data_IF_225447830837
#
_entry.id   IF_225447830837
#
_cell.length_a   1.000
_cell.length_b   1.000
_cell.length_c   1.000
_cell.angle_alpha   90.00
_cell.angle_beta   90.00
_cell.angle_gamma   90.00
#
_symmetry.space_group_name_H-M   'P 1'
#
loop_
_entity.id
_entity.type
_entity.pdbx_description
1 polymer ?
#
# COMPACT_ATOMS: atom_id res chain seq x y z
N UNK A 1 -29.82 1.55 -48.42
CA UNK A 1 -28.95 1.77 -47.24
C UNK A 1 -27.85 1.44 -47.50
N UNK A 2 -26.65 1.46 -46.69
CA UNK A 2 -25.54 0.69 -46.24
C UNK A 2 -26.52 0.06 -44.96
N UNK A 3 -25.68 -0.78 -44.59
CA UNK A 3 -25.83 -2.07 -43.77
C UNK A 3 -25.48 -1.12 -42.15
N UNK A 4 -24.46 -0.50 -42.74
CA UNK A 4 -24.01 -0.25 -41.09
C UNK A 4 -23.48 1.56 -41.67
N UNK A 5 -23.90 2.02 -40.46
CA UNK A 5 -23.58 3.69 -40.02
C UNK A 5 -22.80 4.22 -39.41
N UNK A 6 -21.71 4.60 -40.21
CA UNK A 6 -20.38 5.59 -39.46
C UNK A 6 -20.83 6.67 -38.46
N UNK A 7 -20.32 6.38 -37.22
CA UNK A 7 -20.07 6.95 -36.13
C UNK A 7 -19.34 7.88 -36.00
N UNK A 8 -18.60 7.49 -36.31
CA UNK A 8 -16.54 8.77 -35.88
C UNK A 8 -15.23 7.85 -36.93
N UNK A 9 -14.91 9.09 -37.68
CA UNK A 9 -13.42 8.71 -38.23
C UNK A 9 -12.68 9.97 -37.75
N UNK A 10 -11.31 9.22 -36.89
CA UNK A 10 -10.19 10.13 -36.64
C UNK A 10 -9.08 9.29 -37.34
N UNK A 11 -8.27 10.31 -37.30
CA UNK A 11 -6.69 9.87 -37.65
C UNK A 11 -6.22 9.86 -35.77
N UNK A 12 -5.09 8.73 -35.34
CA UNK A 12 -4.31 9.03 -34.35
C UNK A 12 -2.99 9.14 -34.77
N UNK A 13 -2.20 10.24 -33.88
CA UNK A 13 -0.83 10.75 -33.91
C UNK A 13 0.17 9.19 -33.87
N UNK A 14 -0.30 8.04 -32.77
CA UNK A 14 0.91 6.97 -33.05
C UNK A 14 0.36 6.05 -33.17
N UNK A 15 0.54 4.87 -33.76
CA UNK A 15 0.57 3.92 -34.49
C UNK A 15 -0.02 3.16 -32.84
N UNK A 16 -1.16 2.38 -33.25
CA UNK A 16 -1.84 1.61 -32.17
C UNK A 16 -1.41 0.34 -32.40
N UNK A 17 -0.85 0.06 -30.65
CA UNK A 17 -0.95 -1.87 -30.87
C UNK A 17 -1.75 -2.54 -30.87
N UNK A 18 -2.34 -2.26 -29.45
CA UNK A 18 -3.86 -3.30 -28.93
C UNK A 18 -4.93 -2.08 -28.80
N UNK A 19 -5.81 -2.84 -28.99
CA UNK A 19 -7.07 -2.26 -28.76
C UNK A 19 -8.28 -2.99 -28.01
N UNK A 20 -9.02 -2.47 -27.05
CA UNK A 20 -10.16 -3.44 -26.59
C UNK A 20 -11.74 -2.75 -26.39
N UNK A 21 -12.95 -3.17 -26.58
CA UNK A 21 -14.17 -2.72 -26.41
C UNK A 21 -14.68 -2.96 -25.16
N UNK A 22 -14.98 -2.11 -24.24
CA UNK A 22 -15.70 -2.13 -22.97
C UNK A 22 -16.83 -3.13 -23.56
N UNK A 23 -17.46 -4.36 -22.41
CA UNK A 23 -18.40 -5.18 -22.84
C UNK A 23 -19.81 -4.67 -22.58
N UNK A 24 -19.82 -3.66 -21.31
CA UNK A 24 -20.98 -3.16 -21.26
C UNK A 24 -21.03 -1.67 -21.30
N UNK A 25 -20.00 -0.56 -21.62
CA UNK A 25 -19.83 0.86 -22.43
C UNK A 25 -19.49 0.85 -23.52
N UNK A 26 -20.39 1.92 -24.11
CA UNK A 26 -19.33 2.51 -25.63
C UNK A 26 -18.32 3.02 -25.52
N UNK A 27 -17.34 2.99 -25.08
CA UNK A 27 -15.84 2.79 -24.68
C UNK A 27 -15.23 2.04 -25.39
N UNK A 28 -14.11 2.25 -26.20
CA UNK A 28 -12.94 1.19 -26.99
C UNK A 28 -11.64 1.88 -25.95
N UNK A 29 -10.44 1.21 -25.19
CA UNK A 29 -9.40 1.58 -25.23
C UNK A 29 -8.17 1.36 -26.06
N UNK A 30 -7.23 2.10 -26.27
CA UNK A 30 -6.11 1.56 -27.24
C UNK A 30 -5.01 2.07 -26.30
N UNK A 31 -4.13 1.25 -26.73
CA UNK A 31 -2.86 1.20 -26.22
C UNK A 31 -2.23 1.83 -27.60
N UNK A 32 -0.83 2.76 -27.56
CA UNK A 32 0.22 3.22 -28.44
C UNK A 32 1.43 2.66 -28.49
N UNK A 33 2.28 2.96 -29.64
CA UNK A 33 3.83 2.64 -29.54
C UNK A 33 4.52 3.70 -28.12
N UNK A 34 3.73 5.10 -28.06
CA UNK A 34 4.29 5.81 -27.13
C UNK A 34 4.48 5.34 -26.02
N UNK A 35 3.37 4.59 -25.28
CA UNK A 35 3.32 3.34 -23.89
C UNK A 35 1.83 5.02 -23.54
N UNK A 36 1.39 5.28 -24.10
CA UNK A 36 -0.04 5.79 -23.60
C UNK A 36 -1.19 5.11 -24.02
N UNK A 37 -1.84 4.68 -23.02
CA UNK A 37 -3.11 4.26 -22.84
C UNK A 37 -4.14 5.04 -23.05
N UNK A 38 -5.34 4.94 -23.99
CA UNK A 38 -6.03 5.76 -24.59
C UNK A 38 -7.56 5.41 -24.15
N UNK A 39 -8.51 6.16 -23.28
CA UNK A 39 -9.71 5.95 -23.83
C UNK A 39 -10.72 6.69 -24.30
N UNK A 40 -11.65 6.21 -25.52
CA UNK A 40 -12.55 6.25 -26.17
C UNK A 40 -13.67 6.14 -26.21
N UNK A 41 -14.72 7.32 -26.39
CA UNK A 41 -16.15 7.12 -26.69
C UNK A 41 -16.43 6.62 -28.27
N UNK A 42 -17.63 5.55 -28.11
CA UNK A 42 -18.07 5.28 -29.88
C UNK A 42 -18.59 6.79 -30.30
N UNK A 43 -19.28 7.45 -29.70
CA UNK A 43 -19.61 8.79 -30.48
C UNK A 43 -19.03 9.90 -30.71
N UNK A 44 -18.70 9.80 -31.94
CA UNK A 44 -17.50 10.85 -32.84
C UNK A 44 -16.07 10.28 -32.22
N UNK A 45 -15.90 9.19 -31.33
CA UNK A 45 -14.76 8.70 -31.62
C UNK A 45 -13.98 10.26 -29.98
N UNK A 46 -14.44 10.85 -29.64
CA UNK A 46 -14.48 11.28 -28.56
C UNK A 46 -13.07 11.07 -27.71
N UNK A 47 -11.75 11.45 -26.83
CA UNK A 47 -11.46 11.22 -26.16
C UNK A 47 -11.94 11.14 -24.71
N UNK A 48 -12.12 10.22 -24.18
CA UNK A 48 -12.30 10.40 -22.56
C UNK A 48 -11.50 10.84 -21.63
N UNK A 49 -10.39 10.12 -21.75
CA UNK A 49 -8.55 10.53 -20.80
C UNK A 49 -7.51 9.71 -21.59
N UNK A 50 -6.16 10.21 -20.69
CA UNK A 50 -5.02 9.40 -21.49
C UNK A 50 -4.15 9.43 -20.28
N UNK A 51 -3.97 7.93 -20.01
CA UNK A 51 -2.69 7.69 -19.30
C UNK A 51 -1.70 7.77 -19.64
N UNK A 52 -1.08 8.92 -19.63
CA UNK A 52 0.91 8.55 -20.56
C UNK A 52 1.92 7.52 -18.96
N UNK A 53 2.65 7.14 -19.67
CA UNK A 53 3.84 6.90 -18.98
C UNK A 53 4.46 7.51 -17.95
N UNK A 54 4.20 6.54 -17.40
CA UNK A 54 5.10 7.33 -15.62
C UNK A 54 6.28 5.96 -14.83
N UNK A 55 6.74 6.48 -14.41
CA UNK A 55 7.73 6.29 -13.55
C UNK A 55 7.58 4.53 -12.89
N UNK A 56 6.46 4.89 -12.39
CA UNK A 56 5.75 3.23 -11.74
C UNK A 56 5.30 2.24 -12.99
N UNK A 57 4.33 2.67 -13.95
CA UNK A 57 4.28 1.90 -15.15
C UNK A 57 5.11 1.58 -15.96
N UNK A 58 6.36 2.13 -16.60
CA UNK A 58 7.20 2.16 -17.72
C UNK A 58 6.12 2.43 -19.00
N UNK A 59 7.02 1.85 -20.17
CA UNK A 59 6.43 2.47 -21.34
C UNK A 59 5.86 1.42 -22.32
N UNK A 60 6.24 -0.02 -22.29
CA UNK A 60 5.92 -1.07 -23.17
C UNK A 60 4.35 -1.92 -23.10
N UNK A 61 3.24 -1.11 -23.53
CA UNK A 61 2.35 -1.73 -23.19
C UNK A 61 1.87 -3.03 -24.00
N UNK A 62 2.08 -4.27 -23.68
CA UNK A 62 2.10 -5.78 -24.77
C UNK A 62 0.34 -5.80 -24.75
N UNK A 63 -0.37 -5.69 -23.33
CA UNK A 63 -1.74 -6.26 -23.70
C UNK A 63 -3.20 -5.54 -22.83
N UNK A 64 -4.70 -5.83 -23.33
CA UNK A 64 -4.84 -5.12 -22.59
C UNK A 64 -6.18 -6.05 -22.21
N UNK A 65 -6.60 -5.81 -21.41
CA UNK A 65 -8.23 -6.71 -21.02
C UNK A 65 -9.14 -5.75 -19.62
N UNK A 66 -10.62 -5.68 -20.13
CA UNK A 66 -11.60 -4.97 -19.85
C UNK A 66 -12.12 -6.47 -18.60
N UNK A 67 -12.58 -5.99 -17.12
CA UNK A 67 -13.14 -6.39 -16.42
C UNK A 67 -14.88 -6.78 -17.01
N UNK A 68 -15.13 -8.11 -16.79
CA UNK A 68 -16.62 -8.22 -17.49
C UNK A 68 -17.76 -7.03 -16.87
N UNK A 69 -16.86 -6.43 -15.85
CA UNK A 69 -18.26 -5.67 -15.50
C UNK A 69 -18.19 -3.92 -16.07
N UNK A 70 -17.09 -4.23 -16.88
CA UNK A 70 -16.82 -2.71 -17.71
C UNK A 70 -16.47 -1.35 -16.63
N UNK A 71 -15.70 -1.53 -15.29
CA UNK A 71 -15.47 -0.82 -14.42
C UNK A 71 -13.87 -0.74 -14.39
N UNK A 72 -13.19 -1.88 -14.14
CA UNK A 72 -12.00 -1.86 -14.36
C UNK A 72 -10.93 -2.00 -15.96
N UNK A 73 -10.16 -1.98 -16.31
CA UNK A 73 -9.46 -1.83 -17.47
C UNK A 73 -7.93 -2.91 -16.59
N UNK A 74 -7.52 -3.31 -17.36
CA UNK A 74 -6.38 -4.27 -16.99
C UNK A 74 -5.27 -4.15 -18.03
N UNK A 75 -3.62 -3.47 -18.30
CA UNK A 75 -3.08 -3.76 -19.02
C UNK A 75 -1.46 -4.22 -18.57
N UNK A 76 -0.74 -4.67 -19.22
CA UNK A 76 0.50 -5.21 -19.13
C UNK A 76 2.00 -4.19 -19.58
N UNK A 77 2.95 -4.67 -19.22
CA UNK A 77 3.77 -3.76 -18.97
C UNK A 77 4.96 -4.83 -19.73
N UNK A 78 5.66 -4.69 -20.80
CA UNK A 78 7.02 -5.75 -20.95
C UNK A 78 8.01 -5.37 -20.31
N UNK A 79 8.43 -3.87 -20.37
CA UNK A 79 9.92 -3.56 -19.12
C UNK A 79 10.17 -3.40 -18.41
N UNK A 80 8.73 -3.51 -17.72
CA UNK A 80 8.60 -3.17 -15.89
C UNK A 80 8.24 -4.58 -15.56
N UNK A 81 7.78 -5.36 -16.58
CA UNK A 81 6.96 -6.32 -15.94
C UNK A 81 5.82 -6.25 -15.18
N UNK A 82 5.07 -5.55 -15.70
CA UNK A 82 4.12 -5.29 -14.52
C UNK A 82 2.26 -5.17 -15.07
N UNK A 83 1.79 -5.81 -14.26
CA UNK A 83 0.11 -5.81 -15.02
C UNK A 83 -0.42 -4.54 -14.00
N UNK A 84 -1.36 -3.62 -14.43
CA UNK A 84 -1.70 -2.68 -13.77
C UNK A 84 -3.05 -2.61 -14.20
N UNK A 85 -4.28 -2.33 -13.13
CA UNK A 85 -5.44 -2.72 -12.88
C UNK A 85 -5.47 -0.45 -12.45
N UNK A 86 -6.83 -0.26 -13.62
CA UNK A 86 -7.17 1.03 -13.60
C UNK A 86 -8.24 1.71 -13.78
N UNK A 87 -9.06 1.93 -12.98
CA UNK A 87 -10.08 2.75 -13.23
C UNK A 87 -11.14 2.93 -14.38
N UNK A 88 -11.61 2.73 -15.20
CA UNK A 88 -12.59 2.90 -16.68
C UNK A 88 -12.76 4.43 -16.22
N UNK A 89 -13.10 4.60 -15.64
CA UNK A 89 -14.06 6.54 -15.34
C UNK A 89 -12.93 7.71 -15.21
N UNK A 90 -11.90 7.02 -14.04
CA UNK A 90 -11.16 8.41 -13.27
C UNK A 90 -9.64 8.25 -14.14
N UNK A 91 -9.43 7.22 -14.86
CA UNK A 91 -7.99 6.85 -15.68
C UNK A 91 -7.00 6.95 -14.64
N UNK A 92 -7.58 6.21 -13.34
CA UNK A 92 -6.64 6.36 -11.96
C UNK A 92 -6.14 4.70 -11.97
N UNK A 93 -4.84 4.74 -11.74
CA UNK A 93 -4.20 3.26 -10.98
C UNK A 93 -4.64 2.81 -9.89
N UNK A 94 -5.28 1.91 -9.84
CA UNK A 94 -6.37 1.50 -8.90
C UNK A 94 -4.79 0.17 -7.82
N UNK A 95 -4.28 -0.81 -8.88
CA UNK A 95 -3.46 -1.66 -8.10
C UNK A 95 -2.66 -2.18 -9.02
N UNK A 96 -1.13 -2.49 -8.90
CA UNK A 96 -0.30 -3.26 -9.62
C UNK A 96 0.36 -4.00 -8.80
N UNK A 97 0.67 -5.17 -9.93
CA UNK A 97 1.72 -6.19 -9.10
C UNK A 97 2.33 -6.63 -10.45
N UNK A 98 3.69 -7.43 -9.86
CA UNK A 98 4.62 -7.58 -10.58
C UNK A 98 4.89 -8.88 -10.81
N UNK A 99 5.39 -9.40 -12.26
CA UNK A 99 5.58 -10.97 -13.09
C UNK A 99 7.28 -10.88 -12.99
N UNK A 100 7.11 -12.28 -12.78
CA UNK A 100 8.47 -12.83 -13.19
C UNK A 100 9.18 -12.39 -14.57
N UNK A 101 8.37 -12.87 -15.26
CA UNK A 101 8.43 -12.77 -17.11
C UNK A 101 7.04 -12.12 -17.82
N UNK A 102 7.19 -11.13 -18.49
CA UNK A 102 6.28 -10.11 -19.34
C UNK A 102 5.51 -11.36 -19.79
N UNK A 103 4.32 -10.12 -20.08
CA UNK A 103 2.58 -10.88 -20.57
C UNK A 103 2.73 -10.51 -21.98
N UNK A 104 2.37 -11.08 -22.88
CA UNK A 104 2.24 -11.36 -24.04
C UNK A 104 0.32 -11.37 -24.81
N UNK A 105 -0.50 -11.92 -23.59
CA UNK A 105 -1.74 -12.22 -23.48
C UNK A 105 -2.61 -11.95 -22.61
N UNK A 106 -3.76 -11.42 -22.49
CA UNK A 106 -4.46 -11.49 -21.30
C UNK A 106 -6.33 -11.60 -22.04
N UNK A 107 -6.78 -12.13 -21.08
CA UNK A 107 -8.10 -12.39 -21.02
C UNK A 107 -8.67 -12.73 -19.61
N UNK A 108 -9.74 -11.49 -19.71
CA UNK A 108 -10.47 -11.79 -18.25
C UNK A 108 -11.87 -11.70 -18.42
N UNK A 109 -12.81 -12.74 -17.47
CA UNK A 109 -13.82 -13.54 -17.56
C UNK A 109 -14.53 -13.37 -16.49
N UNK A 110 -15.81 -13.97 -16.44
CA UNK A 110 -16.90 -13.94 -15.10
C UNK A 110 -17.55 -15.10 -15.16
N UNK A 111 -17.89 -16.13 -14.23
CA UNK A 111 -18.02 -17.24 -14.32
C UNK A 111 -20.19 -17.03 -14.19
N UNK A 112 -20.73 -18.06 -14.90
CA UNK A 112 -22.01 -17.98 -15.51
C UNK A 112 -22.63 -18.67 -14.90
N UNK A 113 -21.85 -20.28 -14.49
CA UNK A 113 -22.81 -20.94 -13.48
C UNK A 113 -23.58 -20.35 -12.51
N UNK A 114 -24.52 -20.71 -12.32
CA UNK A 114 -25.09 -20.44 -11.49
C UNK A 114 -25.84 -21.69 -10.51
N UNK A 115 -25.81 -21.76 -9.31
CA UNK A 115 -25.73 -22.64 -8.71
C UNK A 115 -26.70 -22.68 -7.20
N UNK A 116 -27.54 -23.07 -6.24
CA UNK A 116 -27.89 -22.71 -5.50
C UNK A 116 -27.19 -22.36 -4.27
N UNK A 117 -26.22 -23.11 -3.87
CA UNK A 117 -24.61 -22.96 -3.04
C UNK A 117 -24.33 -21.71 -2.94
N UNK A 118 -23.93 -21.21 -5.08
CA UNK A 118 -23.12 -20.31 -4.89
C UNK A 118 -24.49 -18.84 -4.46
N UNK A 119 -25.52 -19.30 -4.55
CA UNK A 119 -26.82 -18.57 -4.84
C UNK A 119 -26.78 -17.83 -2.87
N UNK A 120 -26.94 -18.45 -2.43
CA UNK A 120 -27.04 -18.75 -0.85
C UNK A 120 -25.61 -18.33 -0.68
N UNK A 121 -24.39 -18.29 -1.18
CA UNK A 121 -23.24 -17.87 -0.96
C UNK A 121 -22.77 -15.95 -0.83
N UNK A 122 -23.50 -15.97 -2.37
CA UNK A 122 -23.72 -14.46 -2.80
C UNK A 122 -24.83 -13.49 -1.69
N UNK A 123 -25.95 -14.33 -1.15
CA UNK A 123 -26.79 -13.85 -0.06
C UNK A 123 -26.51 -13.83 1.07
N UNK A 124 -25.20 -15.09 1.79
CA UNK A 124 -24.61 -14.56 3.09
C UNK A 124 -23.95 -13.99 2.68
N UNK A 125 -24.14 -12.49 2.84
CA UNK A 125 -23.49 -11.16 3.13
C UNK A 125 -22.45 -11.33 3.72
N UNK A 126 -21.23 -10.88 3.45
CA UNK A 126 -20.07 -10.85 3.93
C UNK A 126 -20.09 -9.87 5.73
N UNK A 127 -20.26 -10.13 6.37
CA UNK A 127 -21.35 -9.60 7.69
C UNK A 127 -19.82 -8.91 8.33
N UNK A 128 -18.89 -9.60 7.59
CA UNK A 128 -17.73 -8.85 7.90
C UNK A 128 -17.64 -6.90 7.56
N UNK A 129 -18.51 -6.32 6.90
CA UNK A 129 -18.31 -5.56 6.60
C UNK A 129 -19.37 -4.53 7.77
N UNK A 130 -20.04 -5.29 8.47
CA UNK A 130 -20.93 -5.21 9.22
C UNK A 130 -20.26 -5.08 10.94
N UNK A 131 -19.06 -5.78 11.42
CA UNK A 131 -19.01 -6.00 12.25
C UNK A 131 -17.58 -5.18 12.68
N UNK A 132 -16.95 -5.39 11.34
CA UNK A 132 -15.56 -4.73 11.55
C UNK A 132 -15.29 -3.03 11.50
N UNK A 133 -14.66 -2.29 11.82
CA UNK A 133 -14.16 -1.12 11.88
C UNK A 133 -13.76 -0.51 10.23
N UNK A 134 -14.97 0.61 9.66
CA UNK A 134 -14.24 1.04 8.62
C UNK A 134 -12.62 1.41 8.54
N UNK A 135 -11.47 0.89 7.35
CA UNK A 135 -10.61 1.64 7.75
C UNK A 135 -10.12 2.55 7.76
N UNK A 136 -9.55 3.74 7.92
CA UNK A 136 -9.36 4.81 7.95
C UNK A 136 -9.03 5.26 6.50
N UNK A 137 -8.83 6.17 5.60
CA UNK A 137 -7.86 6.53 4.71
C UNK A 137 -6.61 7.20 4.93
N UNK A 138 -5.73 6.49 4.49
CA UNK A 138 -4.34 7.08 4.28
C UNK A 138 -3.76 8.60 4.15
N UNK A 139 -3.05 9.12 4.46
CA UNK A 139 -2.69 10.79 4.11
C UNK A 139 -2.18 10.68 2.79
N UNK A 140 -3.24 11.63 1.90
CA UNK A 140 -2.11 11.88 0.26
C UNK A 140 -0.99 12.20 0.11
N UNK A 141 -0.12 12.41 1.37
CA UNK A 141 0.95 12.89 0.78
C UNK A 141 2.18 11.79 0.44
N UNK A 142 1.89 10.46 1.21
CA UNK A 142 2.57 9.31 1.20
C UNK A 142 2.61 8.06 0.26
N UNK A 143 1.55 8.65 -0.42
CA UNK A 143 1.21 7.06 -1.81
C UNK A 143 1.41 7.46 -3.14
N UNK A 144 2.43 6.69 -3.18
CA UNK A 144 3.26 7.04 -4.38
C UNK A 144 2.88 5.86 -5.24
N UNK A 145 2.62 4.33 -4.92
CA UNK A 145 2.31 3.44 -6.03
C UNK A 145 0.85 2.84 -5.77
N UNK A 146 -0.24 3.07 -5.02
CA UNK A 146 -1.62 2.67 -5.10
C UNK A 146 -2.24 3.61 -4.29
N UNK A 147 -3.16 4.39 -5.65
CA UNK A 147 -4.21 4.98 -4.76
C UNK A 147 -5.19 4.42 -3.63
N UNK A 148 -5.52 3.23 -3.47
CA UNK A 148 -6.81 2.81 -2.96
C UNK A 148 -6.73 3.40 -1.54
N UNK A 149 -6.26 3.82 -1.11
CA UNK A 149 -6.30 4.22 0.69
C UNK A 149 -6.13 5.71 0.61
N UNK A 150 -6.26 6.73 -0.36
CA UNK A 150 -6.13 7.63 -0.36
C UNK A 150 -7.16 8.99 -0.59
N UNK A 151 -8.25 7.79 -0.87
CA UNK A 151 -9.38 8.90 -1.29
C UNK A 151 -10.40 8.67 -0.18
N UNK A 152 -11.26 9.91 0.23
CA UNK A 152 -12.65 9.47 1.29
C UNK A 152 -13.33 8.71 1.05
N UNK A 153 -13.33 7.57 0.24
CA UNK A 153 -14.51 6.92 -0.42
C UNK A 153 -14.08 5.10 -0.33
N UNK A 154 -14.51 4.82 0.71
CA UNK A 154 -14.21 2.98 0.74
C UNK A 154 -14.57 2.34 -0.14
N UNK A 155 -15.45 2.94 -0.96
CA UNK A 155 -15.60 2.24 -2.31
C UNK A 155 -15.28 2.00 -3.02
N UNK A 156 -13.90 2.44 -3.14
CA UNK A 156 -12.67 2.40 -4.42
C UNK A 156 -12.29 0.67 -3.81
N UNK A 157 -11.67 -0.09 -3.02
CA UNK A 157 -11.95 -1.32 -2.14
C UNK A 157 -12.67 -1.85 -2.77
N UNK A 158 -14.10 -1.49 -2.38
CA UNK A 158 -15.35 -2.21 -2.85
C UNK A 158 -15.15 -2.46 -4.49
N UNK A 159 -15.33 -1.49 -4.96
CA UNK A 159 -15.36 -1.31 -6.62
C UNK A 159 -14.06 -2.91 -6.82
N UNK A 160 -13.13 -2.55 -6.59
CA UNK A 160 -11.56 -3.32 -6.95
C UNK A 160 -12.14 -4.45 -6.42
N UNK A 161 -12.73 -5.18 -5.56
CA UNK A 161 -13.09 -6.55 -5.38
C UNK A 161 -14.55 -6.55 -6.47
N UNK A 162 -14.82 -5.92 -6.61
CA UNK A 162 -16.30 -5.93 -7.70
C UNK A 162 -17.24 -6.89 -7.09
N UNK A 163 -18.09 -6.93 -7.93
CA UNK A 163 -19.35 -7.83 -7.50
C UNK A 163 -18.98 -9.27 -6.85
N UNK A 164 -19.63 -10.31 -6.08
CA UNK A 164 -19.38 -11.15 -5.56
C UNK A 164 -19.10 -12.29 -6.82
N UNK A 165 -19.33 -12.45 -7.70
CA UNK A 165 -19.37 -13.44 -8.64
C UNK A 165 -17.62 -13.45 -9.07
N UNK A 166 -17.41 -14.71 -9.04
CA UNK A 166 -15.88 -14.74 -9.52
C UNK A 166 -15.64 -14.38 -11.03
N UNK A 167 -14.63 -13.60 -11.11
CA UNK A 167 -14.04 -13.15 -12.63
C UNK A 167 -12.40 -13.28 -11.85
N UNK A 168 -11.98 -13.72 -13.56
CA UNK A 168 -10.54 -14.62 -13.47
C UNK A 168 -10.25 -13.87 -14.61
N UNK A 169 -9.33 -13.19 -14.77
CA UNK A 169 -8.12 -12.80 -15.41
C UNK A 169 -6.83 -13.54 -15.47
N UNK A 170 -6.71 -13.97 -16.85
CA UNK A 170 -5.67 -15.40 -17.17
C UNK A 170 -5.00 -14.48 -18.19
N UNK A 171 -3.68 -14.89 -17.37
CA UNK A 171 -2.39 -13.53 -18.10
C UNK A 171 -1.33 -14.96 -18.49
N UNK A 172 -0.83 -14.62 -19.75
CA UNK A 172 0.13 -15.47 -20.36
C UNK A 172 1.05 -15.04 -21.67
N UNK A 173 1.90 -15.43 -21.36
CA UNK A 173 3.84 -15.06 -21.55
C UNK A 173 4.31 -15.65 -22.58
N UNK A 174 5.34 -14.86 -23.13
CA UNK A 174 6.48 -15.67 -24.11
C UNK A 174 7.90 -16.87 -23.71
N UNK A 175 7.58 -16.96 -22.58
CA UNK A 175 8.08 -18.27 -21.42
C UNK A 175 7.66 -19.50 -21.38
N UNK A 176 6.18 -19.35 -21.59
CA UNK A 176 5.62 -20.40 -21.51
C UNK A 176 4.28 -20.66 -20.50
N UNK A 177 4.44 -19.78 -19.83
CA UNK A 177 3.89 -19.93 -18.39
C UNK A 177 2.19 -19.50 -18.72
N UNK A 178 1.35 -19.39 -18.12
CA UNK A 178 -0.16 -19.39 -17.86
C UNK A 178 -0.56 -18.95 -16.53
N UNK A 179 -1.26 -17.53 -15.66
CA UNK A 179 -1.44 -17.46 -15.01
C UNK A 179 -2.96 -17.13 -14.56
N UNK A 180 -3.34 -17.47 -13.42
CA UNK A 180 -4.88 -17.37 -13.36
C UNK A 180 -4.80 -16.55 -12.14
N UNK A 181 -5.95 -15.02 -11.91
CA UNK A 181 -5.44 -14.30 -11.38
C UNK A 181 -7.06 -13.84 -10.59
N UNK A 182 -7.65 -14.81 -9.65
CA UNK A 182 -8.87 -14.47 -8.95
C UNK A 182 -9.25 -12.99 -8.96
N UNK A 183 -10.19 -12.63 -9.41
CA UNK A 183 -10.54 -10.73 -9.46
C UNK A 183 -9.52 -9.98 -9.86
N UNK A 184 -8.39 -10.74 -10.72
CA UNK A 184 -7.45 -10.20 -10.90
C UNK A 184 -6.44 -9.08 -9.98
N UNK A 185 -6.46 -10.17 -8.93
CA UNK A 185 -5.84 -10.09 -7.34
C UNK A 185 -4.93 -11.23 -7.31
N UNK A 186 -6.15 -12.29 -6.41
CA UNK A 186 -4.59 -13.47 -6.09
C UNK A 186 -5.09 -14.50 -6.91
N UNK A 187 -3.74 -14.64 -7.11
CA UNK A 187 -2.88 -16.19 -7.46
C UNK A 187 -3.69 -17.31 -7.71
N UNK A 188 -4.49 -18.03 -8.16
CA UNK A 188 -5.23 -19.24 -7.83
C UNK A 188 -4.34 -20.40 -8.30
N UNK A 189 -4.03 -20.07 -9.90
CA UNK A 189 -3.14 -20.94 -10.41
C UNK A 189 -2.06 -20.66 -11.27
N UNK A 190 -0.97 -21.34 -11.45
CA UNK A 190 0.50 -21.27 -12.51
C UNK A 190 0.44 -22.67 -13.16
N UNK A 191 0.35 -22.24 -14.47
CA UNK A 191 0.33 -23.43 -15.31
C UNK A 191 1.71 -23.07 -15.98
N UNK A 192 3.00 -24.10 -16.09
CA UNK A 192 4.28 -23.94 -16.38
C UNK A 192 4.44 -25.05 -17.43
N UNK A 193 5.25 -24.68 -18.18
CA UNK A 193 5.73 -25.41 -19.68
C UNK A 193 4.63 -25.28 -20.82
N UNK A 194 4.21 -24.49 -20.95
CA UNK A 194 2.97 -24.30 -22.05
C UNK A 194 4.32 -24.06 -23.43
N UNK A 195 4.60 -24.62 -24.71
CA UNK A 195 5.24 -23.96 -25.96
C UNK A 195 4.99 -22.76 -26.21
N UNK A 196 5.91 -22.04 -26.61
CA UNK A 196 6.39 -20.96 -27.43
C UNK A 196 5.79 -19.94 -26.31
N UNK A 197 5.49 -19.02 -27.69
CA UNK A 197 4.35 -17.56 -26.75
C UNK A 197 3.10 -17.55 -26.74
N UNK A 198 2.48 -17.39 -26.01
CA UNK A 198 0.82 -17.13 -25.97
C UNK A 198 0.48 -15.91 -26.85
N UNK A 199 -0.68 -16.39 -27.67
CA UNK A 199 -1.07 -15.46 -28.44
C UNK A 199 -2.83 -15.14 -28.17
N UNK A 200 -3.11 -16.40 -27.41
CA UNK A 200 -4.42 -16.03 -27.19
C UNK A 200 -5.04 -16.96 -26.53
N UNK A 201 -5.80 -16.49 -24.98
CA UNK A 201 -6.10 -17.18 -24.49
C UNK A 201 -7.69 -17.15 -23.87
N UNK A 202 -8.57 -18.85 -23.56
CA UNK A 202 -10.03 -17.87 -23.82
C UNK A 202 -10.18 -19.72 -22.08
N UNK A 203 -10.94 -18.95 -21.36
CA UNK A 203 -11.20 -19.55 -19.99
C UNK A 203 -12.80 -20.19 -20.19
N UNK A 204 -13.07 -21.00 -19.76
CA UNK A 204 -14.44 -21.38 -20.35
C UNK A 204 -15.36 -20.83 -19.18
N UNK A 205 -16.74 -20.18 -19.68
CA UNK A 205 -17.19 -19.58 -18.32
C UNK A 205 -17.83 -20.69 -17.15
N UNK A 206 -17.69 -21.77 -17.63
CA UNK A 206 -18.16 -22.89 -16.70
C UNK A 206 -16.65 -23.35 -15.69
N UNK A 207 -15.51 -22.51 -16.25
CA UNK A 207 -14.56 -23.23 -15.24
C UNK A 207 -13.87 -24.77 -16.57
N UNK A 208 -14.42 -25.24 -17.42
CA UNK A 208 -13.91 -26.98 -16.96
C UNK A 208 -12.54 -26.92 -17.89
N UNK A 209 -12.95 -26.01 -19.16
CA UNK A 209 -11.38 -26.42 -19.94
C UNK A 209 -10.77 -24.61 -20.13
N UNK A 210 -9.75 -24.22 -20.22
CA UNK A 210 -8.74 -23.58 -20.75
C UNK A 210 -8.32 -24.04 -22.18
N UNK A 211 -8.46 -22.71 -22.93
CA UNK A 211 -7.91 -23.16 -24.17
C UNK A 211 -6.76 -22.30 -24.24
N UNK A 212 -5.69 -22.78 -25.46
CA UNK A 212 -4.59 -21.67 -25.19
C UNK A 212 -4.39 -21.50 -26.84
N UNK A 213 -3.90 -20.57 -27.38
CA UNK A 213 -3.19 -20.64 -28.43
C UNK A 213 -1.94 -20.04 -28.64
N UNK A 214 -0.96 -20.70 -28.96
CA UNK A 214 0.64 -20.58 -28.88
C UNK A 214 1.35 -20.35 -30.07
N UNK A 215 2.36 -19.49 -30.51
CA UNK A 215 2.73 -19.40 -31.19
C UNK A 215 4.87 -19.76 -30.77
N UNK A 216 5.25 -21.26 -31.48
CA UNK A 216 6.10 -21.65 -31.44
C UNK A 216 7.60 -21.14 -32.72
N UNK A 217 8.19 -20.53 -32.48
CA UNK A 217 9.13 -19.74 -33.47
C UNK A 217 10.42 -21.32 -33.34
N UNK A 218 10.85 -21.86 -34.29
CA UNK A 218 11.93 -22.57 -34.05
C UNK A 218 13.08 -22.09 -34.69
N UNK A 219 14.43 -22.26 -35.08
CA UNK A 219 15.33 -21.72 -35.59
C UNK A 219 15.37 -21.91 -37.54
N UNK A 220 15.21 -21.03 -37.99
CA UNK A 220 14.54 -21.38 -39.74
C UNK A 220 13.34 -21.73 -40.46
N UNK A 221 12.44 -22.05 -39.82
CA UNK A 221 11.31 -22.26 -40.13
C UNK A 221 10.31 -21.17 -40.05
N UNK A 222 9.54 -20.58 -40.52
CA UNK A 222 8.17 -20.26 -40.47
C UNK A 222 7.30 -20.82 -38.73
N UNK A 223 6.50 -19.50 -38.14
CA UNK A 223 5.91 -19.61 -37.00
C UNK A 223 4.88 -20.83 -37.01
N UNK A 224 5.11 -21.65 -36.49
CA UNK A 224 4.30 -22.74 -36.00
C UNK A 224 3.08 -22.65 -35.05
N UNK A 225 1.35 -22.23 -35.26
CA UNK A 225 0.44 -22.03 -34.32
C UNK A 225 0.01 -23.33 -33.97
N UNK A 226 -0.28 -23.49 -32.33
CA UNK A 226 -0.32 -24.45 -31.74
C UNK A 226 -1.52 -24.07 -30.97
N UNK A 227 -2.61 -25.15 -31.04
CA UNK A 227 -3.23 -24.83 -30.15
C UNK A 227 -3.91 -25.71 -29.14
N UNK A 228 -4.06 -25.43 -27.81
CA UNK A 228 -3.72 -26.59 -26.34
C UNK A 228 -4.80 -26.26 -26.04
N UNK A 229 -5.49 -27.08 -25.56
CA UNK A 229 -6.96 -27.32 -24.57
C UNK A 229 -6.50 -27.97 -22.96
N UNK A 230 -6.50 -27.26 -21.87
CA UNK A 230 -6.38 -28.14 -20.47
C UNK A 230 -7.60 -28.36 -19.76
N UNK A 231 -7.79 -29.15 -19.38
CA UNK A 231 -8.84 -29.54 -18.23
C UNK A 231 -8.47 -28.83 -17.26
N UNK A 232 -9.76 -28.17 -16.74
CA UNK A 232 -9.61 -27.30 -15.47
C UNK A 232 -10.99 -27.74 -14.66
N UNK A 233 -11.60 -28.96 -14.69
CA UNK A 233 -12.48 -29.06 -13.92
C UNK A 233 -12.20 -29.21 -12.54
N UNK A 234 -11.16 -29.32 -11.69
CA UNK A 234 -10.98 -28.51 -10.22
C UNK A 234 -11.80 -27.76 -10.23
N UNK A 235 -11.23 -26.61 -10.93
CA UNK A 235 -11.74 -25.11 -10.75
C UNK A 235 -13.58 -25.35 -10.80
N UNK A 236 -14.34 -26.07 -11.56
CA UNK A 236 -15.06 -26.21 -11.98
C UNK A 236 -16.00 -27.11 -10.51
N UNK A 237 -15.46 -28.05 -10.03
CA UNK A 237 -15.88 -28.85 -9.10
C UNK A 237 -16.03 -27.99 -7.77
N UNK A 238 -14.56 -27.03 -7.86
CA UNK A 238 -14.74 -26.53 -6.24
C UNK A 238 -15.02 -25.38 -6.74
N UNK A 239 -15.56 -24.96 -7.29
CA UNK A 239 -16.07 -23.29 -7.48
C UNK A 239 -16.39 -22.59 -6.14
N UNK A 240 -17.36 -22.80 -5.75
CA UNK A 240 -18.09 -22.41 -4.21
C UNK A 240 -16.67 -22.02 -3.77
N UNK A 241 -15.62 -23.36 -3.18
CA UNK A 241 -14.57 -23.08 -2.56
C UNK A 241 -13.62 -22.38 -3.11
N UNK A 242 -13.60 -21.92 -3.91
CA UNK A 242 -12.28 -21.27 -4.67
C UNK A 242 -12.41 -20.02 -4.82
N UNK A 243 -14.10 -19.59 -5.17
CA UNK A 243 -14.51 -18.48 -4.95
C UNK A 243 -14.76 -17.77 -3.51
N UNK A 244 -14.95 -18.49 -2.31
CA UNK A 244 -14.76 -17.73 -1.16
C UNK A 244 -13.49 -17.62 -0.57
N UNK A 245 -12.35 -18.56 -1.27
CA UNK A 245 -10.94 -18.55 -0.82
C UNK A 245 -9.94 -17.80 -1.81
N UNK A 246 -10.49 -17.63 -2.77
CA UNK A 246 -9.65 -15.92 -3.65
C UNK A 246 -10.54 -15.00 -2.79
N UNK A 247 -11.87 -14.47 -2.29
CA UNK A 247 -11.96 -13.22 -2.15
C UNK A 247 -11.50 -13.26 -0.82
N UNK A 248 -11.62 -13.72 0.21
CA UNK A 248 -10.53 -14.25 1.24
C UNK A 248 -9.14 -13.78 1.39
N UNK A 249 -8.56 -14.14 0.36
CA UNK A 249 -7.28 -14.00 -0.22
C UNK A 249 -7.29 -12.73 -0.17
N UNK A 250 -8.41 -11.86 -0.96
CA UNK A 250 -8.13 -10.65 -2.05
C UNK A 250 -7.82 -9.53 -0.63
N UNK A 251 -8.79 -10.22 0.12
CA UNK A 251 -8.73 -9.42 1.30
C UNK A 251 -7.03 -8.97 2.10
N UNK A 252 -7.01 -10.08 2.79
CA UNK A 252 -6.09 -9.96 3.26
C UNK A 252 -4.71 -9.80 2.66
N UNK A 253 -4.77 -9.59 1.40
CA UNK A 253 -3.62 -9.27 0.20
C UNK A 253 -3.98 -7.77 0.55
N UNK A 254 -5.47 -7.09 0.60
CA UNK A 254 -5.26 -5.30 0.56
C UNK A 254 -4.97 -4.97 1.91
N UNK A 255 -4.88 -5.86 3.10
CA UNK A 255 -4.70 -5.40 4.46
C UNK A 255 -3.62 -5.35 4.68
N UNK A 256 -2.34 -6.35 3.96
CA UNK A 256 -1.15 -6.41 3.46
C UNK A 256 -0.58 -5.33 3.67
N UNK A 257 -1.29 -4.67 2.35
CA UNK A 257 -0.74 -3.61 1.63
C UNK A 257 -1.03 -2.32 2.42
N UNK A 258 -2.12 -2.39 3.17
CA UNK A 258 -2.99 -1.49 3.33
C UNK A 258 -1.44 -0.93 5.17
N UNK A 259 -1.73 -2.04 5.42
CA UNK A 259 -0.50 -2.25 6.79
C UNK A 259 0.85 -1.99 6.42
N UNK A 260 1.25 -1.84 5.47
CA UNK A 260 2.69 -1.75 4.60
C UNK A 260 3.01 -0.34 4.47
N UNK A 261 1.61 0.56 4.07
CA UNK A 261 1.57 1.88 3.33
C UNK A 261 1.47 2.49 5.08
N UNK A 262 0.56 1.56 5.88
CA UNK A 262 0.74 2.64 7.17
C UNK A 262 1.91 3.10 7.63
N UNK A 263 2.96 1.89 7.68
CA UNK A 263 3.62 1.29 8.24
C UNK A 263 4.97 2.76 7.41
N UNK A 264 4.92 2.82 6.30
CA UNK A 264 5.71 3.44 5.32
C UNK A 264 5.45 5.05 5.96
N UNK A 265 4.45 5.54 5.79
CA UNK A 265 3.62 6.83 5.96
C UNK A 265 3.96 7.20 7.95
N UNK A 266 4.15 6.40 8.67
CA UNK A 266 4.63 6.74 10.06
C UNK A 266 5.88 6.53 9.84
N UNK A 267 7.07 6.14 9.32
CA UNK A 267 8.71 5.92 8.88
C UNK A 267 8.71 7.26 8.35
N UNK A 268 8.49 8.11 7.20
CA UNK A 268 8.38 9.02 6.55
C UNK A 268 8.14 10.23 7.83
N UNK A 269 6.88 10.26 8.94
CA UNK A 269 6.50 10.97 9.61
C UNK A 269 7.54 11.20 10.81
N UNK A 270 8.40 10.17 10.83
CA UNK A 270 8.97 10.19 11.71
C UNK A 270 10.61 10.65 11.29
N UNK A 271 10.78 10.30 10.16
CA UNK A 271 12.05 10.90 9.36
C UNK A 271 11.87 12.33 9.85
N UNK A 272 11.08 13.06 9.22
CA UNK A 272 10.79 14.26 8.98
C UNK A 272 10.78 14.93 10.85
N UNK A 273 10.63 14.49 11.67
CA UNK A 273 10.69 14.74 13.12
C UNK A 273 12.38 15.21 13.12
N UNK A 274 12.78 13.58 12.96
CA UNK A 274 14.43 13.59 12.95
C UNK A 274 14.88 14.73 12.32
N UNK A 275 14.67 14.92 10.93
CA UNK A 275 15.47 15.89 10.54
C UNK A 275 14.98 17.34 10.99
N UNK A 276 13.77 17.70 11.63
CA UNK A 276 13.47 19.18 11.75
C UNK A 276 14.52 19.08 13.39
N UNK A 277 14.72 18.16 14.15
CA UNK A 277 15.40 17.77 15.49
C UNK A 277 16.52 17.84 15.30
N UNK A 278 17.18 17.29 14.46
CA UNK A 278 19.19 17.69 13.72
C UNK A 278 19.29 18.40 13.28
N UNK A 279 18.57 19.20 12.24
CA UNK A 279 19.07 20.68 11.86
C UNK A 279 18.94 21.79 12.71
N UNK A 280 18.00 22.02 13.93
CA UNK A 280 18.20 23.02 14.95
C UNK A 280 18.84 22.55 15.95
N UNK A 281 18.96 20.98 16.71
CA UNK A 281 19.42 20.89 17.92
C UNK A 281 21.32 20.42 17.63
N UNK A 282 21.54 19.71 16.57
CA UNK A 282 22.59 19.28 16.39
C UNK A 282 23.65 20.47 15.82
N UNK A 283 23.21 21.95 15.49
CA UNK A 283 23.98 22.89 15.66
C UNK A 283 24.63 23.34 17.18
N UNK A 284 23.34 23.07 18.22
CA UNK A 284 23.17 23.03 19.82
C UNK A 284 24.18 22.60 20.30
N UNK A 285 24.24 21.09 19.96
CA UNK A 285 25.54 20.55 21.07
C UNK A 285 26.97 21.16 20.19
N UNK A 286 27.29 20.91 18.72
CA UNK A 286 28.61 21.08 18.27
C UNK A 286 29.20 22.46 19.10
N UNK A 287 28.67 23.67 19.65
CA UNK A 287 28.72 24.60 20.01
C UNK A 287 28.90 24.23 21.81
N UNK A 288 27.83 23.89 22.23
CA UNK A 288 28.17 23.28 23.51
C UNK A 288 29.10 22.66 24.32
N UNK A 289 29.92 21.96 22.95
CA UNK A 289 31.29 21.16 23.31
C UNK A 289 32.33 22.00 23.66
N UNK A 290 32.13 22.91 23.84
CA UNK A 290 33.52 24.01 23.68
C UNK A 290 33.48 25.58 24.85
N UNK A 291 32.70 25.74 24.79
CA UNK A 291 31.94 27.08 25.28
C UNK A 291 30.63 26.47 26.28
N UNK A 292 30.19 26.65 27.71
CA UNK A 292 29.50 27.12 28.44
C UNK A 292 29.01 28.24 29.18
N UNK A 293 28.42 29.54 28.38
CA UNK A 293 28.10 30.89 28.76
C UNK A 293 27.63 31.87 27.29
N UNK A 294 27.98 32.78 27.02
CA UNK A 294 27.22 33.88 26.16
C UNK A 294 27.75 33.11 24.60
N UNK A 295 28.23 32.35 24.00
CA UNK A 295 28.08 31.47 22.96
C UNK A 295 26.47 30.95 22.46
N UNK A 296 26.50 30.09 23.44
CA UNK A 296 25.09 28.95 23.49
C UNK A 296 23.83 30.16 24.23
N UNK A 297 23.74 31.10 24.78
CA UNK A 297 22.74 32.18 24.28
C UNK A 297 22.65 33.11 23.34
N UNK A 298 23.50 33.60 22.89
CA UNK A 298 23.58 34.08 21.31
C UNK A 298 23.14 32.78 20.56
N UNK A 299 23.55 31.73 20.89
CA UNK A 299 22.43 30.69 19.41
C UNK A 299 21.18 30.22 19.73
N UNK A 300 21.17 30.52 20.86
CA UNK A 300 19.41 30.29 20.91
C UNK A 300 18.63 31.62 21.22
N UNK A 301 19.18 32.63 21.82
CA UNK A 301 18.44 33.52 21.15
C UNK A 301 18.65 34.71 19.79
N UNK A 302 19.77 34.06 18.46
CA UNK A 302 19.51 35.00 17.68
C UNK A 302 19.19 33.48 16.49
N UNK A 303 19.74 32.84 16.15
CA UNK A 303 19.23 31.23 15.81
C UNK A 303 18.05 30.64 15.77
N UNK A 304 17.75 30.52 17.10
CA UNK A 304 16.54 29.82 17.42
C UNK A 304 15.36 30.68 17.78
N UNK A 305 15.74 31.72 18.36
CA UNK A 305 14.68 32.58 19.14
C UNK A 305 13.17 31.71 19.44
N UNK A 306 12.68 32.50 20.78
CA UNK A 306 11.85 32.13 21.18
C UNK A 306 10.48 31.66 20.49
N UNK A 307 10.03 32.24 19.16
CA UNK A 307 8.89 32.09 18.54
C UNK A 307 9.74 30.91 17.50
N UNK A 308 10.93 30.79 17.06
CA UNK A 308 11.29 29.20 16.40
C UNK A 308 11.29 28.05 17.39
N UNK A 309 11.59 28.09 18.75
CA UNK A 309 11.25 27.45 19.57
C UNK A 309 9.80 27.01 19.74
N UNK A 310 9.26 27.86 20.06
CA UNK A 310 6.93 27.60 20.04
C UNK A 310 6.91 26.83 18.30
N UNK A 311 7.39 27.68 17.35
CA UNK A 311 7.18 26.57 16.02
C UNK A 311 7.46 24.91 16.08
N UNK A 312 9.00 24.61 16.20
CA UNK A 312 9.63 23.55 16.41
C UNK A 312 8.56 22.95 17.45
N UNK A 313 8.36 23.35 18.41
CA UNK A 313 7.58 22.13 19.89
C UNK A 313 5.86 21.71 19.19
N UNK A 314 5.59 23.00 18.29
CA UNK A 314 4.52 22.58 17.48
C UNK A 314 4.35 21.74 16.44
N UNK A 315 5.48 21.85 15.90
CA UNK A 315 5.38 20.87 14.24
C UNK A 315 6.26 19.36 15.22
N UNK A 316 6.90 18.97 16.12
CA UNK A 316 6.83 17.79 16.69
C UNK A 316 5.89 17.34 17.15
N UNK A 317 4.91 18.10 17.98
CA UNK A 317 4.09 17.79 18.91
C UNK A 317 2.60 17.21 17.94
N UNK A 318 2.73 18.15 16.54
CA UNK A 318 1.48 17.38 15.60
C UNK A 318 2.31 16.30 14.83
N UNK A 319 2.99 16.13 14.92
CA UNK A 319 3.66 14.78 13.97
C UNK A 319 3.81 13.22 14.84
N UNK A 320 4.06 13.87 16.20
CA UNK A 320 3.95 12.81 17.05
C UNK A 320 2.59 12.20 17.35
N UNK A 321 1.69 13.21 17.23
CA UNK A 321 -0.09 13.24 17.54
C UNK A 321 -0.60 12.23 16.03
N UNK A 322 0.16 12.69 14.75
CA UNK A 322 0.05 11.69 13.71
C UNK A 322 0.44 10.51 13.68
N UNK A 323 1.56 10.07 14.13
CA UNK A 323 1.90 8.87 14.17
C UNK A 323 1.36 7.98 14.88
N UNK A 324 1.14 8.59 16.63
CA UNK A 324 0.08 8.16 17.80
C UNK A 324 -0.85 7.33 16.66
N UNK A 325 -2.00 8.36 16.01
CA UNK A 325 -3.04 8.24 15.05
C UNK A 325 -2.91 6.98 13.85
N UNK A 326 -2.09 7.00 13.39
CA UNK A 326 -1.64 5.66 12.21
C UNK A 326 -1.58 4.86 13.11
N UNK A 327 -0.83 4.56 14.18
CA UNK A 327 -0.60 3.04 15.07
C UNK A 327 -2.18 2.54 15.29
N UNK A 328 -2.76 3.91 16.17
CA UNK A 328 -3.94 3.25 16.93
C UNK A 328 -5.42 3.10 15.60
N UNK A 329 -5.42 4.14 14.84
CA UNK A 329 -6.68 4.29 14.05
C UNK A 329 -5.79 3.30 12.80
N UNK A 330 -4.85 3.16 12.31
CA UNK A 330 -4.49 2.63 11.02
C UNK A 330 -4.19 1.00 10.99
N UNK A 331 -2.93 0.97 11.84
CA UNK A 331 -2.33 -0.29 12.37
C UNK A 331 -2.90 -1.08 13.09
N UNK A 332 -3.84 -1.08 13.84
CA UNK A 332 -4.42 -1.56 15.11
C UNK A 332 -5.72 -1.99 14.17
N UNK A 333 -6.78 -1.33 13.48
CA UNK A 333 -7.47 -2.07 13.08
C UNK A 333 -7.65 -2.73 11.65
N UNK A 334 -6.36 -1.98 11.19
CA UNK A 334 -5.92 -3.33 9.92
C UNK A 334 -5.52 -4.43 10.12
N UNK A 335 -4.65 -4.73 11.23
CA UNK A 335 -4.25 -6.05 11.94
C UNK A 335 -5.59 -7.03 12.63
N UNK A 336 -6.29 -5.96 13.09
CA UNK A 336 -7.35 -6.40 13.28
C UNK A 336 -8.67 -7.21 12.41
N UNK A 337 -8.93 -6.32 11.24
CA UNK A 337 -9.76 -7.21 10.17
C UNK A 337 -8.68 -7.98 9.83
N UNK A 338 -7.21 -8.32 9.70
CA UNK A 338 -6.46 -9.12 9.04
C UNK A 338 -6.60 -10.55 9.66
N UNK A 339 -6.75 -10.36 11.19
CA UNK A 339 -6.80 -11.61 12.21
C UNK A 339 -7.91 -12.37 11.72
N UNK A 340 -9.84 -11.71 11.64
CA UNK A 340 -10.36 -11.97 11.57
C UNK A 340 -10.45 -13.16 10.30
N UNK A 341 -9.97 -12.38 8.72
CA UNK A 341 -10.00 -12.84 7.98
C UNK A 341 -9.30 -14.22 7.89
N UNK A 342 -8.12 -14.12 8.69
CA UNK A 342 -7.09 -15.49 8.84
C UNK A 342 -7.84 -16.34 9.57
N UNK A 343 -8.55 -16.08 10.70
CA UNK A 343 -9.33 -17.02 11.32
C UNK A 343 -10.80 -17.39 10.84
N UNK A 344 -11.37 -16.92 9.84
CA UNK A 344 -12.20 -17.49 9.11
C UNK A 344 -11.62 -18.43 8.07
N UNK A 345 -10.58 -18.27 7.42
CA UNK A 345 -9.63 -18.96 6.67
C UNK A 345 -9.30 -20.55 7.26
N UNK A 346 -8.47 -20.05 8.60
CA UNK A 346 -8.30 -21.35 9.59
C UNK A 346 -9.85 -21.87 9.58
N UNK A 347 -10.93 -21.62 9.79
CA UNK A 347 -12.33 -22.25 9.75
C UNK A 347 -12.80 -22.76 8.30
N UNK A 348 -12.10 -22.38 7.14
CA UNK A 348 -12.22 -23.08 6.07
C UNK A 348 -10.70 -24.36 6.19
N UNK A 349 -9.67 -23.67 6.43
CA UNK A 349 -8.41 -24.83 6.35
C UNK A 349 -9.07 -26.63 7.14
N UNK A 350 -9.63 -26.01 7.90
CA UNK A 350 -10.09 -27.50 8.98
C UNK A 350 -10.95 -28.58 8.40
N UNK A 351 -11.93 -28.07 7.43
CA UNK A 351 -12.82 -28.39 6.58
C UNK A 351 -12.26 -29.44 5.17
N UNK A 352 -11.33 -30.07 5.99
CA UNK A 352 -10.19 -31.09 4.75
C UNK A 352 -11.07 -31.70 3.59
N UNK A 353 -12.17 -32.28 3.65
CA UNK A 353 -12.95 -32.76 2.76
C UNK A 353 -13.22 -31.84 1.61
N UNK A 354 -12.71 -30.33 1.95
CA UNK A 354 -13.45 -29.33 0.85
C UNK A 354 -12.15 -28.26 0.48
N UNK A 355 -11.29 -28.04 1.34
CA UNK A 355 -10.06 -27.46 1.21
C UNK A 355 -8.84 -27.93 0.93
N UNK A 356 -8.69 -29.28 1.31
CA UNK A 356 -7.06 -29.93 1.04
C UNK A 356 -7.32 -29.80 -0.32
N UNK A 357 -7.91 -30.59 -1.06
CA UNK A 357 -7.51 -30.31 -2.70
C UNK A 357 -6.90 -29.16 -3.37
N UNK A 358 -7.52 -28.25 -2.74
CA UNK A 358 -7.28 -26.92 -3.09
C UNK A 358 -6.18 -26.12 -1.70
N UNK A 359 -5.03 -27.20 -1.21
CA UNK A 359 -3.89 -27.17 -0.61
C UNK A 359 -4.21 -25.77 0.10
N UNK A 360 -4.77 -25.52 1.05
CA UNK A 360 -4.98 -25.02 2.51
C UNK A 360 -4.46 -25.59 3.45
N UNK A 361 -3.63 -25.31 3.61
CA UNK A 361 -2.56 -25.68 4.89
C UNK A 361 -2.85 -24.93 6.44
N UNK A 362 -3.78 -26.06 7.17
CA UNK A 362 -3.95 -25.45 8.50
C UNK A 362 -3.02 -24.92 9.41
N UNK A 363 -2.04 -25.68 9.40
CA UNK A 363 -0.57 -25.49 10.01
C UNK A 363 0.05 -24.06 9.72
N UNK A 364 0.24 -23.49 8.47
CA UNK A 364 0.72 -22.49 7.51
C UNK A 364 -0.37 -21.07 8.03
N UNK A 365 -1.49 -21.31 8.50
CA UNK A 365 -2.23 -20.27 8.66
C UNK A 365 -2.05 -19.97 9.98
N UNK A 366 -2.09 -21.00 11.02
CA UNK A 366 -2.03 -20.95 12.66
C UNK A 366 -0.95 -20.11 12.84
N UNK A 367 0.35 -20.02 11.78
CA UNK A 367 1.56 -19.61 12.19
C UNK A 367 1.26 -18.05 11.69
N UNK A 368 0.88 -17.90 10.35
CA UNK A 368 0.26 -16.65 10.00
C UNK A 368 -0.67 -15.84 11.28
N UNK A 369 -1.84 -16.74 11.83
CA UNK A 369 -2.70 -15.89 13.10
C UNK A 369 -1.44 -15.53 13.85
N UNK A 370 -0.57 -16.54 14.99
CA UNK A 370 0.51 -16.03 15.75
C UNK A 370 1.16 -14.99 15.59
N UNK A 371 1.77 -14.93 14.05
CA UNK A 371 2.51 -13.91 13.35
C UNK A 371 1.90 -12.64 13.50
N UNK A 372 0.66 -11.96 13.21
CA UNK A 372 -0.42 -11.05 13.16
C UNK A 372 -0.53 -10.33 14.69
N UNK A 373 -1.26 -11.67 15.83
CA UNK A 373 -0.93 -11.38 17.02
C UNK A 373 0.30 -10.88 17.75
N UNK A 374 1.48 -11.06 17.09
CA UNK A 374 2.59 -10.67 17.63
C UNK A 374 3.56 -9.33 16.87
N UNK A 375 2.91 -8.82 15.65
CA UNK A 375 2.86 -7.90 15.29
C UNK A 375 2.15 -6.94 15.70
N UNK A 376 0.45 -7.02 16.26
CA UNK A 376 -0.33 -6.37 16.75
C UNK A 376 0.04 -5.83 18.55
N UNK A 377 1.00 -7.28 19.45
CA UNK A 377 1.60 -6.70 20.58
C UNK A 377 3.00 -5.94 20.42
N UNK A 378 3.46 -5.64 19.29
CA UNK A 378 4.70 -4.97 18.72
C UNK A 378 4.29 -3.85 18.66
N UNK A 379 3.31 -3.77 17.84
CA UNK A 379 2.64 -2.12 17.66
C UNK A 379 1.84 -1.44 18.82
N UNK A 380 1.54 -2.06 19.93
CA UNK A 380 1.24 -1.79 20.94
C UNK A 380 2.82 -1.49 22.26
N UNK A 381 3.63 -1.88 21.77
CA UNK A 381 4.98 -1.56 22.36
C UNK A 381 5.20 -0.13 21.68
N UNK A 382 5.34 -0.55 20.49
CA UNK A 382 5.74 1.02 19.63
C UNK A 382 4.81 2.27 20.28
N UNK A 383 3.03 1.96 20.73
CA UNK A 383 2.67 2.90 21.16
C UNK A 383 3.04 3.42 22.59
N UNK A 384 3.20 2.91 23.26
CA UNK A 384 3.88 3.36 24.41
C UNK A 384 5.57 3.82 24.31
N UNK A 385 6.05 3.32 23.81
CA UNK A 385 7.68 4.19 23.36
C UNK A 385 7.09 5.38 23.00
N UNK A 386 6.31 5.78 21.95
CA UNK A 386 5.91 6.78 21.15
C UNK A 386 5.38 8.21 22.31
N UNK A 387 4.63 7.45 23.25
CA UNK A 387 3.80 8.18 24.91
C UNK A 387 4.82 8.74 25.63
N UNK A 388 5.74 7.69 25.70
CA UNK A 388 7.05 8.32 26.70
C UNK A 388 8.43 9.00 25.81
N UNK A 389 8.16 9.22 24.78
CA UNK A 389 9.03 9.73 24.06
C UNK A 389 8.11 11.50 24.19
N UNK A 390 7.19 11.54 23.76
CA UNK A 390 6.54 12.29 23.69
C UNK A 390 6.52 13.02 25.09
N UNK A 391 6.07 12.87 26.30
CA UNK A 391 6.43 13.31 27.66
C UNK A 391 7.42 13.40 27.76
N UNK A 392 8.97 12.75 27.46
CA UNK A 392 10.29 13.41 27.77
C UNK A 392 10.29 14.72 26.63
N UNK A 393 10.27 14.61 25.66
CA UNK A 393 10.15 15.67 24.86
C UNK A 393 9.15 17.05 25.16
N UNK A 394 7.79 16.93 25.66
CA UNK A 394 7.06 17.99 26.09
C UNK A 394 7.70 18.82 27.44
N UNK A 395 8.21 17.85 28.53
CA UNK A 395 9.01 18.25 29.80
C UNK A 395 10.64 19.22 29.12
N UNK A 396 11.26 18.34 28.08
CA UNK A 396 12.29 18.78 28.12
C UNK A 396 11.96 21.05 27.41
N UNK A 397 11.05 20.59 26.10
CA UNK A 397 10.67 21.65 25.58
C UNK A 397 10.18 23.03 26.63
N UNK A 398 9.46 22.34 27.44
CA UNK A 398 9.07 23.56 28.31
C UNK A 398 9.83 24.17 29.34
N UNK A 399 10.79 23.22 29.74
CA UNK A 399 12.46 23.31 30.17
C UNK A 399 13.22 24.28 29.45
N UNK A 400 13.26 24.14 28.62
CA UNK A 400 14.10 25.12 27.47
C UNK A 400 13.69 26.43 27.07
N UNK A 401 12.16 26.23 26.52
CA UNK A 401 11.15 27.57 26.89
C UNK A 401 11.28 28.28 28.09
N UNK A 402 11.55 27.73 29.25
CA UNK A 402 11.48 28.69 30.30
C UNK A 402 13.12 29.09 30.37
N UNK A 403 13.41 28.08 30.48
CA UNK A 403 15.19 28.49 30.48
C UNK A 403 15.44 30.17 29.65
N UNK A 404 14.99 29.88 28.06
CA UNK A 404 15.01 30.97 27.10
C UNK A 404 14.15 32.60 28.24
N UNK A 405 12.87 32.37 28.46
CA UNK A 405 12.50 33.24 28.81
C UNK A 405 13.17 34.39 29.89
N UNK A 406 13.76 33.41 30.91
CA UNK A 406 14.81 33.65 32.02
C UNK A 406 15.70 34.49 31.10
N UNK A 407 16.59 33.88 30.38
CA UNK A 407 17.79 34.74 29.67
C UNK A 407 17.31 36.20 28.78
N UNK A 408 16.33 35.78 28.87
CA UNK A 408 15.57 37.10 27.67
C UNK A 408 15.38 38.48 28.55
N UNK A 409 14.85 37.89 29.82
CA UNK A 409 14.57 38.69 31.29
C UNK A 409 12.96 39.04 31.14
N UNK A 410 12.73 38.46 30.14
CA UNK A 410 11.05 38.84 29.88
C UNK A 410 9.88 37.59 30.98
N UNK A 411 9.22 38.24 31.23
CA UNK A 411 8.36 37.72 32.33
C UNK A 411 7.59 36.44 31.82
N UNK A 412 8.66 35.39 32.88
CA UNK A 412 7.82 34.05 33.09
C UNK A 412 6.63 34.09 33.38
N UNK A 413 5.40 33.01 32.66
CA UNK A 413 3.97 33.29 33.04
C UNK A 413 3.97 31.93 34.75
N UNK A 414 3.42 32.42 35.62
CA UNK A 414 3.55 31.26 36.95
C UNK A 414 2.99 30.19 36.31
N UNK A 415 2.43 29.40 35.85
CA UNK A 415 2.07 28.40 35.35
C UNK A 415 2.72 27.87 34.80
N UNK A 416 3.48 28.34 33.86
CA UNK A 416 4.88 27.46 33.41
C UNK A 416 5.93 27.25 34.31
N UNK A 417 6.37 28.10 35.56
CA UNK A 417 7.28 27.77 36.72
C UNK A 417 7.12 26.55 37.53
N UNK A 418 5.83 25.89 37.35
CA UNK A 418 5.81 24.68 38.35
C UNK A 418 5.81 23.20 37.33
N UNK A 419 7.76 23.22 37.83
CA UNK A 419 8.40 22.18 37.28
C UNK A 419 8.31 20.93 38.31
N UNK A 420 7.81 19.66 38.40
CA UNK A 420 8.24 18.66 39.51
C UNK A 420 9.12 17.81 38.79
N UNK A 421 9.69 17.47 40.17
CA UNK A 421 10.63 16.42 40.35
C UNK A 421 11.19 15.43 39.00
N UNK A 422 9.35 15.18 38.81
CA UNK A 422 9.49 14.15 38.15
C UNK A 422 9.36 14.70 36.73
N UNK A 423 8.89 15.78 36.20
CA UNK A 423 9.59 16.61 35.07
C UNK A 423 10.97 17.08 34.59
N UNK A 424 11.72 17.03 35.97
CA UNK A 424 12.88 17.11 35.69
C UNK A 424 13.82 15.91 35.39
N UNK A 425 13.19 14.54 35.99
CA UNK A 425 13.56 13.23 35.47
C UNK A 425 13.13 13.17 33.97
N UNK A 426 12.34 13.48 33.37
CA UNK A 426 12.08 13.35 32.21
C UNK A 426 12.91 14.32 31.07
N UNK A 427 13.08 15.58 31.74
CA UNK A 427 14.41 16.14 31.26
C UNK A 427 15.27 15.64 31.06
N UNK A 428 15.89 14.65 31.85
CA UNK A 428 17.40 14.19 32.27
C UNK A 428 17.16 12.32 30.93
N UNK A 429 15.96 11.88 31.16
CA UNK A 429 16.04 11.35 30.12
C UNK A 429 16.01 11.39 28.72
N UNK A 430 15.40 12.49 28.58
CA UNK A 430 15.16 13.18 27.20
C UNK A 430 16.98 13.26 26.60
N UNK A 431 17.46 14.45 27.23
CA UNK A 431 19.20 14.35 27.01
C UNK A 431 20.20 13.25 27.06
N UNK A 432 19.58 12.14 28.13
CA UNK A 432 20.32 11.00 27.55
C UNK A 432 19.96 10.34 26.43
N UNK A 433 19.00 9.85 25.92
CA UNK A 433 18.19 8.98 25.18
C UNK A 433 18.80 9.83 23.48
N UNK A 434 18.87 11.09 23.37
CA UNK A 434 18.85 11.92 22.04
C UNK A 434 20.60 12.49 22.01
N UNK A 435 21.33 12.42 23.11
CA UNK A 435 22.49 13.46 23.04
C UNK A 435 23.54 12.55 23.36
N UNK A 436 23.72 11.54 23.63
CA UNK A 436 24.67 10.68 24.27
C UNK A 436 25.44 9.91 22.96
N UNK A 437 24.75 9.90 21.74
CA UNK A 437 25.57 9.71 20.70
C UNK A 437 26.57 10.66 20.20
N UNK A 438 26.13 11.92 20.74
CA UNK A 438 26.80 13.26 19.87
C UNK A 438 28.07 13.75 20.48
N UNK A 439 28.26 13.13 21.76
CA UNK A 439 29.79 13.58 22.65
C UNK A 439 30.95 12.97 21.96
N UNK A 440 31.82 13.65 21.75
CA UNK A 440 33.17 12.95 21.33
C UNK A 440 33.69 12.03 22.43
N UNK A 441 34.16 11.24 22.33
CA UNK A 441 34.51 10.18 23.56
C UNK A 441 36.04 11.20 24.06
N UNK A 442 35.57 12.31 25.10
CA UNK A 442 36.98 12.09 26.27
C UNK A 442 36.24 12.54 27.00
N UNK A 443 35.32 12.31 27.34
CA UNK A 443 34.48 12.33 28.86
C UNK A 443 33.67 11.23 29.86
N UNK A 444 34.26 9.86 29.24
CA UNK A 444 33.97 8.54 29.29
C UNK A 444 34.26 8.35 31.47
N UNK A 445 34.93 9.34 31.84
CA UNK A 445 34.95 9.02 33.40
C UNK A 445 34.08 10.09 34.25
N UNK A 446 32.97 10.16 33.40
CA UNK A 446 31.41 10.68 34.34
C UNK A 446 30.68 9.65 33.97
N UNK A 447 30.53 8.39 34.50
CA UNK A 447 29.26 7.28 34.12
C UNK A 447 28.35 7.82 35.06
N UNK A 448 27.98 9.64 35.17
CA UNK A 448 26.72 10.07 35.95
C UNK A 448 26.35 11.01 34.93
N UNK A 449 25.29 10.40 34.13
CA UNK A 449 24.29 11.31 33.17
C UNK A 449 23.71 11.92 33.87
N UNK A 450 23.42 11.39 35.08
CA UNK A 450 22.68 12.57 35.83
C UNK A 450 23.01 13.81 36.65
N UNK A 451 24.75 13.58 36.56
CA UNK A 451 25.28 14.87 37.55
C UNK A 451 25.76 15.81 35.99
N UNK A 452 25.69 15.98 35.38
CA UNK A 452 25.60 17.07 33.76
C UNK A 452 24.58 17.09 33.69
N UNK A 453 23.77 16.68 33.46
CA UNK A 453 21.72 17.11 33.96
C UNK A 453 21.78 18.30 34.83
N UNK A 454 21.75 17.77 36.33
CA UNK A 454 21.65 18.52 37.18
C UNK A 454 22.90 19.69 37.32
N UNK A 455 24.08 20.06 36.68
CA UNK A 455 25.20 21.06 36.54
C UNK A 455 24.59 22.02 35.52
N UNK A 456 23.71 21.73 34.23
CA UNK A 456 23.00 22.28 33.88
C UNK A 456 21.61 23.25 34.32
N UNK A 457 21.25 22.55 34.57
CA UNK A 457 19.86 22.69 35.02
C UNK A 457 20.34 23.80 36.76
N UNK A 458 21.43 23.33 37.26
CA UNK A 458 22.07 24.04 38.56
C UNK A 458 22.29 25.74 37.66
N UNK A 459 22.35 25.66 37.05
CA UNK A 459 23.28 27.18 35.80
C UNK A 459 22.26 28.25 35.73
N UNK A 460 21.16 27.83 36.07
CA UNK A 460 19.89 28.01 34.90
C UNK A 460 18.82 28.31 36.01
N UNK A 461 18.46 27.87 37.28
CA UNK A 461 17.67 28.15 38.58
C UNK A 461 18.63 29.26 39.59
#
# INVERSE_FOLDING_TARGET
>A
MPAFRQVGEKQLPNPVLCMAWSPKRDLIALANTAGELLLHRLANFQRVWSLPPNENTGKEITALAWRPDGKILAFSLGDTKVVVLCDAEKAEILHLFPLENPVSCMHWMEVLEESSVLNSFYTSEDESNLFLPKLPTLPKSYSTTSKIFSEEKSDEILNLLGEVRLNILVLGGGSGFVELYAYGMYKIATLPGVPGTCSSLCLSSDLKSLSIITEIRSAGNDPEICYIQLDTGLLSDCLPEVTRMARKFTHISTLLQYLRLSLTCMCEAWEDILMQMDLRLTKFVQVSGHCLGPELQALLMNQLTVKGLKKLGQSIETSYSSIQKLVISHLQSGSEALLYHLSEVKGMSLWKQKFQPLGLDSAAIEDAITAVGSFTLKANELLQVIDKSMKNFKAFFRWLYVAMLRMSEEHVPPELNKMTQKDIAFVADFLSEHFTNYMPSPLTHLKDGGRLVCHCISLLL
#
